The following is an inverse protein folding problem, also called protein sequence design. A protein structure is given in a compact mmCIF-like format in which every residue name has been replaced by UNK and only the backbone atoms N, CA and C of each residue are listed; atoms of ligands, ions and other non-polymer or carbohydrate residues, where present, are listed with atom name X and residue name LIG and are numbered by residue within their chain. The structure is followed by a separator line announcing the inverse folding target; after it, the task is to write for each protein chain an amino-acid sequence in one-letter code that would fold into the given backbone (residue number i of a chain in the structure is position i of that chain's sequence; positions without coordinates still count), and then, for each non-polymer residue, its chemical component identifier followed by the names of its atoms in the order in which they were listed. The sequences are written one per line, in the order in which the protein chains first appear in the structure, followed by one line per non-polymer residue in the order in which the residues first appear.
data_IF_147649735574
#
_entry.id   IF_147649735574
#
_cell.length_a   1.000
_cell.length_b   1.000
_cell.length_c   1.000
_cell.angle_alpha   90.00
_cell.angle_beta   90.00
_cell.angle_gamma   90.00
#
_symmetry.space_group_name_H-M   'P 1'
#
loop_
_entity.id
_entity.type
_entity.pdbx_description
1 polymer ?
#
# COMPACT_ATOMS: atom_id res chain seq x y z
N UNK A 1 51.90 9.97 40.96
CA UNK A 1 50.74 10.35 41.41
C UNK A 1 50.12 9.71 40.44
N UNK A 2 49.87 10.17 39.15
CA UNK A 2 48.66 9.64 37.70
C UNK A 2 49.21 7.62 37.38
N UNK A 3 49.75 7.29 37.92
CA UNK A 3 50.44 5.81 37.92
C UNK A 3 49.15 5.59 38.61
N UNK A 4 48.74 5.53 39.73
CA UNK A 4 47.55 5.52 40.05
C UNK A 4 46.19 5.52 39.95
N UNK A 5 46.26 6.69 38.88
CA UNK A 5 44.66 7.11 38.65
C UNK A 5 44.62 6.17 37.06
N UNK A 6 45.28 5.76 36.34
CA UNK A 6 45.27 5.03 35.40
C UNK A 6 44.72 3.44 35.72
N UNK A 7 45.36 2.92 36.65
CA UNK A 7 45.23 1.75 37.35
C UNK A 7 44.04 1.46 37.75
N UNK A 8 43.46 2.21 38.47
CA UNK A 8 41.96 2.33 39.06
C UNK A 8 40.50 2.87 38.43
N UNK A 9 41.18 3.52 37.24
CA UNK A 9 39.71 4.12 36.22
C UNK A 9 39.84 3.12 35.11
N UNK A 10 40.31 2.92 34.71
CA UNK A 10 40.95 1.64 33.20
C UNK A 10 39.84 0.61 33.45
N UNK A 11 39.83 -0.05 34.69
CA UNK A 11 39.07 -1.38 35.20
C UNK A 11 37.46 -0.58 35.25
N UNK A 12 37.94 0.44 36.21
CA UNK A 12 35.97 1.12 36.10
C UNK A 12 35.37 1.24 34.84
N UNK A 13 35.95 2.06 33.43
CA UNK A 13 35.51 2.41 32.83
C UNK A 13 35.33 1.14 31.96
N UNK A 14 36.52 -0.06 32.08
CA UNK A 14 35.39 -1.24 31.49
C UNK A 14 34.72 -1.69 31.74
N UNK A 15 34.56 -2.09 32.95
CA UNK A 15 33.10 -2.52 33.64
C UNK A 15 31.86 -2.08 33.43
N UNK A 16 32.07 -0.35 33.51
CA UNK A 16 30.61 0.60 32.70
C UNK A 16 30.54 0.17 30.96
N UNK A 17 31.72 -0.05 30.21
CA UNK A 17 31.63 -0.36 28.89
C UNK A 17 30.99 -1.71 28.82
N UNK A 18 31.27 -2.99 29.39
CA UNK A 18 30.85 -4.05 29.62
C UNK A 18 29.44 -4.07 30.10
N UNK A 19 29.01 -3.28 31.09
CA UNK A 19 27.23 -3.26 31.66
C UNK A 19 26.34 -2.17 30.27
N UNK A 20 27.43 -1.03 29.69
CA UNK A 20 26.60 -0.89 28.54
C UNK A 20 26.31 -2.01 27.67
N UNK A 21 27.42 -2.82 27.27
CA UNK A 21 26.96 -3.53 26.36
C UNK A 21 26.20 -4.75 26.60
N UNK A 22 25.78 -5.43 27.80
CA UNK A 22 24.90 -6.30 28.31
C UNK A 22 23.49 -5.31 28.08
N UNK A 23 23.18 -4.06 28.22
CA UNK A 23 22.48 -3.34 28.19
C UNK A 23 21.89 -3.25 27.15
N UNK A 24 22.20 -3.35 26.30
CA UNK A 24 22.14 -2.75 24.33
C UNK A 24 21.63 -4.40 23.85
N UNK A 25 21.79 -5.37 24.27
CA UNK A 25 21.54 -6.90 23.59
C UNK A 25 19.90 -6.96 24.21
N UNK A 26 19.00 -6.15 24.77
CA UNK A 26 17.61 -6.36 24.99
C UNK A 26 16.94 -4.87 24.14
N UNK A 27 17.71 -4.49 23.37
CA UNK A 27 16.93 -4.01 22.21
C UNK A 27 16.32 -4.21 20.99
N UNK A 28 15.88 -5.64 20.85
CA UNK A 28 15.18 -6.42 19.98
C UNK A 28 13.80 -6.00 20.55
N UNK A 29 13.57 -5.13 20.76
CA UNK A 29 11.84 -4.39 20.90
C UNK A 29 11.00 -5.46 20.11
N UNK A 30 10.28 -6.24 20.71
CA UNK A 30 9.01 -6.76 20.06
C UNK A 30 8.52 -5.69 18.39
N UNK A 31 9.06 -5.24 17.94
CA UNK A 31 8.47 -4.11 17.04
C UNK A 31 8.08 -5.04 16.16
N UNK A 32 6.71 -4.50 15.66
CA UNK A 32 5.66 -4.86 14.86
C UNK A 32 6.82 -5.82 13.34
N UNK A 33 6.75 -6.88 13.09
CA UNK A 33 7.47 -6.97 11.91
C UNK A 33 6.70 -6.77 10.99
N UNK A 34 7.78 -5.86 9.72
CA UNK A 34 7.05 -5.29 9.05
C UNK A 34 5.90 -6.13 7.96
N UNK A 35 5.08 -6.24 7.89
CA UNK A 35 3.96 -7.36 6.95
C UNK A 35 4.87 -6.95 5.62
N UNK A 36 5.26 -8.53 5.56
CA UNK A 36 5.86 -8.54 4.04
C UNK A 36 4.94 -8.58 2.98
N UNK A 37 5.55 -7.74 1.50
CA UNK A 37 4.64 -7.55 0.73
C UNK A 37 4.07 -8.80 -0.02
N UNK A 38 2.56 -9.12 -0.75
CA UNK A 38 2.10 -9.98 -0.96
C UNK A 38 3.09 -10.95 -2.00
N UNK A 39 4.63 -10.26 -2.27
CA UNK A 39 5.10 -11.26 -3.34
C UNK A 39 6.32 -11.28 -2.39
N UNK A 40 6.55 -11.52 -0.98
CA UNK A 40 7.43 -11.65 -0.06
C UNK A 40 9.34 -12.14 -0.87
N UNK A 41 10.07 -11.32 -1.33
CA UNK A 41 11.40 -12.25 -1.72
C UNK A 41 12.16 -12.62 -0.22
N UNK A 42 13.19 -13.34 -0.69
CA UNK A 42 13.91 -13.65 0.15
C UNK A 42 14.72 -12.43 1.09
N UNK A 43 14.94 -13.23 2.72
CA UNK A 43 15.47 -12.53 3.41
C UNK A 43 17.13 -11.98 2.66
N UNK A 44 17.19 -10.49 2.98
CA UNK A 44 18.32 -9.53 2.23
C UNK A 44 18.30 -9.14 0.47
N UNK A 45 17.23 -9.17 0.25
CA UNK A 45 17.24 -9.07 -1.31
C UNK A 45 16.31 -7.59 -1.24
N UNK A 46 16.43 -6.75 -0.34
CA UNK A 46 16.38 -4.99 -0.51
C UNK A 46 15.73 -4.84 -1.73
N UNK A 47 16.19 -4.27 -2.65
CA UNK A 47 15.62 -4.07 -4.22
C UNK A 47 14.35 -4.68 -5.00
N UNK A 48 14.31 -6.40 -4.19
CA UNK A 48 13.25 -6.64 -4.60
C UNK A 48 12.06 -6.61 -3.65
N UNK A 49 12.45 -6.24 -2.51
CA UNK A 49 11.16 -5.83 -1.87
C UNK A 49 10.53 -4.82 -1.72
N UNK A 50 11.44 -3.52 -2.04
CA UNK A 50 11.12 -2.34 -2.71
C UNK A 50 9.94 -2.62 -3.73
N UNK A 51 10.22 -3.08 -5.01
CA UNK A 51 9.64 -3.18 -6.01
C UNK A 51 7.84 -3.73 -5.28
N UNK A 52 8.18 -5.25 -4.43
CA UNK A 52 7.20 -5.45 -3.99
C UNK A 52 6.00 -4.66 -3.28
N UNK A 53 6.99 -3.87 -2.54
CA UNK A 53 5.96 -2.61 -1.93
C UNK A 53 5.20 -1.93 -2.96
N UNK A 54 5.99 -1.78 -4.50
CA UNK A 54 5.53 -0.64 -5.08
C UNK A 54 4.53 -1.24 -6.05
N UNK A 55 4.40 -2.67 -6.17
CA UNK A 55 3.55 -3.27 -7.31
C UNK A 55 2.70 -3.59 -6.19
N UNK A 56 2.60 -3.43 -5.22
CA UNK A 56 0.92 -3.66 -4.24
C UNK A 56 0.29 -2.31 -3.82
N UNK A 57 1.36 -1.16 -3.82
CA UNK A 57 0.67 0.22 -4.13
C UNK A 57 0.57 0.63 -5.25
N UNK A 58 0.65 -0.01 -5.94
CA UNK A 58 0.03 0.44 -7.24
C UNK A 58 -1.49 -0.23 -7.69
N UNK A 59 -0.99 -1.42 -7.59
CA UNK A 59 -2.14 -2.57 -7.39
C UNK A 59 -4.12 -1.29 -6.69
N UNK A 60 -3.23 -1.18 -5.43
CA UNK A 60 -4.15 -0.11 -4.38
C UNK A 60 -4.54 0.70 -4.81
N UNK A 61 -4.16 1.62 -5.66
CA UNK A 61 -4.14 2.87 -6.51
C UNK A 61 -5.38 2.81 -7.39
N UNK A 62 -4.47 1.74 -8.47
CA UNK A 62 -5.90 1.03 -9.51
C UNK A 62 -7.25 0.75 -8.94
N UNK A 63 -7.34 0.13 -8.11
CA UNK A 63 -8.10 -0.28 -7.36
C UNK A 63 -9.18 0.92 -7.26
N UNK A 64 -8.82 2.15 -6.53
CA UNK A 64 -9.15 3.26 -5.59
C UNK A 64 -9.53 4.27 -6.85
N UNK A 65 -9.12 4.16 -7.93
CA UNK A 65 -8.95 5.08 -9.11
C UNK A 65 -10.76 4.21 -10.04
N UNK A 66 -10.51 2.68 -10.13
CA UNK A 66 -11.92 1.86 -10.23
C UNK A 66 -13.00 2.42 -9.57
N UNK A 67 -12.70 2.04 -8.26
CA UNK A 67 -14.27 2.93 -7.40
C UNK A 67 -14.60 4.12 -7.72
N UNK A 68 -13.86 5.18 -7.83
CA UNK A 68 -13.89 6.85 -8.18
C UNK A 68 -14.52 6.67 -9.97
N UNK A 69 -14.08 5.71 -10.90
CA UNK A 69 -15.06 5.74 -12.11
C UNK A 69 -16.46 4.91 -11.82
N UNK A 70 -16.71 4.27 -11.23
CA UNK A 70 -17.80 3.85 -11.13
C UNK A 70 -18.94 4.77 -10.30
N UNK A 71 -18.39 5.63 -9.43
CA UNK A 71 -19.39 6.25 -8.38
C UNK A 71 -19.76 7.23 -10.18
N UNK A 72 -18.40 7.69 -10.56
CA UNK A 72 -18.64 8.84 -11.45
C UNK A 72 -19.88 8.49 -12.57
N UNK A 73 -20.05 7.02 -13.00
CA UNK A 73 -20.41 6.08 -14.45
C UNK A 73 -21.86 5.81 -13.42
N UNK A 74 -22.27 5.88 -12.08
CA UNK A 74 -23.10 6.05 -11.39
C UNK A 74 -24.24 7.22 -11.24
N UNK A 75 -23.13 8.27 -11.20
CA UNK A 75 -23.80 9.30 -11.02
C UNK A 75 -24.53 10.03 -12.49
N UNK A 76 -23.26 9.52 -13.64
CA UNK A 76 -24.24 9.65 -14.84
C UNK A 76 -25.42 9.04 -15.05
N UNK A 77 -25.47 7.85 -14.97
CA UNK A 77 -27.12 7.03 -15.33
C UNK A 77 -28.00 7.12 -14.29
N UNK A 78 -27.69 7.77 -13.50
CA UNK A 78 -28.89 8.47 -12.75
C UNK A 78 -29.48 9.52 -12.90
N UNK A 79 -28.46 10.45 -13.13
CA UNK A 79 -28.87 11.87 -14.19
C UNK A 79 -29.80 11.66 -15.23
N UNK A 80 -29.60 10.93 -16.06
CA UNK A 80 -30.13 10.49 -17.53
C UNK A 80 -31.75 9.38 -17.18
N UNK A 81 -31.16 9.41 -15.78
CA UNK A 81 -32.73 8.44 -15.52
C UNK A 81 -34.00 9.02 -14.75
N UNK A 82 -33.57 10.64 -14.44
CA UNK A 82 -34.72 11.39 -13.70
C UNK A 82 -34.40 12.39 -15.08
N UNK A 83 -34.23 12.58 -16.00
CA UNK A 83 -34.28 13.43 -17.58
C UNK A 83 -35.96 12.21 -17.86
N UNK A 84 -35.34 11.10 -18.16
CA UNK A 84 -36.32 10.50 -18.42
C UNK A 84 -37.63 10.07 -18.06
N UNK A 85 -37.73 10.53 -16.55
CA UNK A 85 -38.49 10.45 -15.64
C UNK A 85 -39.34 11.24 -15.75
N UNK A 86 -38.59 12.96 -15.68
CA UNK A 86 -39.49 13.54 -16.38
C UNK A 86 -39.98 13.99 -17.97
N UNK A 87 -39.75 13.01 -18.65
CA UNK A 87 -40.54 13.81 -19.98
C UNK A 87 -39.11 14.34 -20.82
N UNK A 88 -37.83 14.14 -20.25
CA UNK A 88 -36.75 15.43 -20.94
C UNK A 88 -35.63 14.40 -21.69
N UNK A 89 -36.05 13.09 -21.11
CA UNK A 89 -34.91 12.86 -22.10
C UNK A 89 -35.87 10.75 -22.73
N UNK A 90 -35.38 10.32 -23.72
CA UNK A 90 -36.02 8.72 -24.73
C UNK A 90 -35.74 7.72 -22.84
N UNK A 91 -36.66 6.86 -22.82
CA UNK A 91 -36.24 5.61 -22.40
C UNK A 91 -35.17 4.88 -22.93
N UNK A 92 -35.22 5.12 -23.77
CA UNK A 92 -33.80 4.64 -25.37
C UNK A 92 -32.92 5.23 -25.07
N UNK A 93 -32.63 5.90 -24.83
CA UNK A 93 -31.31 7.22 -24.77
C UNK A 93 -30.51 6.26 -23.19
N UNK A 94 -31.95 6.44 -22.28
CA UNK A 94 -31.43 5.84 -20.84
C UNK A 94 -31.05 4.37 -21.13
N UNK A 95 -31.28 3.60 -21.43
CA UNK A 95 -30.91 2.12 -21.75
C UNK A 95 -29.68 2.06 -22.49
N UNK A 96 -29.05 2.71 -23.58
CA UNK A 96 -28.39 2.99 -24.09
C UNK A 96 -27.17 3.29 -23.75
N UNK A 97 -27.51 4.45 -22.51
CA UNK A 97 -26.41 4.72 -21.52
C UNK A 97 -25.89 3.89 -20.60
N UNK A 98 -27.02 3.15 -20.05
CA UNK A 98 -26.97 1.99 -18.90
C UNK A 98 -25.82 1.02 -19.58
N UNK A 99 -26.07 0.81 -20.92
CA UNK A 99 -25.04 -0.44 -21.67
C UNK A 99 -23.86 0.07 -21.47
N UNK A 100 -23.64 1.43 -22.24
CA UNK A 100 -22.44 2.10 -22.28
C UNK A 100 -21.52 2.31 -21.11
N UNK A 101 -22.23 2.21 -19.93
CA UNK A 101 -21.66 2.88 -18.50
C UNK A 101 -21.28 1.42 -17.92
N UNK A 102 -22.24 -0.21 -18.86
CA UNK A 102 -21.79 -1.51 -17.49
C UNK A 102 -20.50 -2.20 -18.34
N UNK A 103 -20.57 -1.86 -20.07
CA UNK A 103 -19.12 -2.04 -20.93
C UNK A 103 -17.75 -1.33 -20.48
N UNK A 104 -18.26 -0.38 -20.16
CA UNK A 104 -17.17 0.27 -19.69
C UNK A 104 -16.52 0.04 -18.35
N UNK A 105 -17.34 -0.43 -17.37
CA UNK A 105 -17.25 -0.91 -16.26
C UNK A 105 -16.44 -2.20 -16.56
N UNK A 106 -16.36 -3.53 -17.38
CA UNK A 106 -16.19 -4.79 -17.44
C UNK A 106 -14.99 -4.39 -18.08
N UNK A 107 -14.88 -3.24 -18.83
CA UNK A 107 -13.33 -2.97 -19.70
C UNK A 107 -12.38 -2.83 -18.51
N UNK A 108 -12.96 -1.54 -17.35
CA UNK A 108 -11.86 -0.96 -16.51
C UNK A 108 -11.62 -2.54 -15.53
N UNK A 109 -12.43 -3.54 -14.79
CA UNK A 109 -12.36 -4.54 -14.34
C UNK A 109 -11.47 -5.44 -15.16
N UNK A 110 -11.63 -6.13 -16.38
CA UNK A 110 -10.73 -6.15 -17.20
C UNK A 110 -9.11 -5.72 -17.09
N UNK A 111 -8.81 -4.57 -17.31
CA UNK A 111 -7.55 -4.19 -17.62
C UNK A 111 -6.72 -4.10 -16.19
N UNK A 112 -7.85 -3.68 -14.77
CA UNK A 112 -7.23 -3.99 -13.91
C UNK A 112 -6.70 -4.79 -13.60
N UNK A 113 -7.63 -6.50 -14.20
CA UNK A 113 -7.10 -8.32 -13.70
C UNK A 113 -5.77 -8.26 -14.50
N UNK A 114 -5.57 -7.80 -15.89
CA UNK A 114 -4.44 -8.10 -16.94
C UNK A 114 -3.18 -7.19 -16.27
N UNK A 115 -3.44 -5.99 -15.52
CA UNK A 115 -2.08 -5.30 -14.87
C UNK A 115 -2.01 -6.09 -13.92
N UNK A 116 -2.65 -6.29 -12.78
CA UNK A 116 -2.32 -7.35 -11.74
C UNK A 116 -1.64 -8.36 -12.02
N UNK A 117 -1.58 -9.17 -13.09
CA UNK A 117 -0.46 -10.53 -13.50
C UNK A 117 0.44 -9.77 -14.12
N UNK A 118 1.04 -8.54 -14.57
CA UNK A 118 2.26 -8.00 -15.41
C UNK A 118 2.75 -7.31 -14.40
N UNK A 119 2.46 -6.66 -13.48
CA UNK A 119 2.80 -6.20 -11.80
C UNK A 119 2.72 -7.54 -10.92
#
# INVERSE_FOLDING_TARGET
MFKRLQHNLFPKLLGCWASLMLLSGNLYAALPTAVAPSNAPKAGDWLTLIKGYAKDAGLVIGLVLAVVAFLWIAWITISKFNEARTGRAEWGEVGLTAVVAAGVMIFISYLLTEASKVI
#
